data_IF_764349096361
#
_entry.id   IF_764349096361
#
_cell.length_a   1.000
_cell.length_b   1.000
_cell.length_c   1.000
_cell.angle_alpha   90.00
_cell.angle_beta   90.00
_cell.angle_gamma   90.00
#
_symmetry.space_group_name_H-M   'P 1'
#
loop_
_entity.id
_entity.type
_entity.pdbx_description
1 polymer ?
#
# COMPACT_ATOMS: atom_id res chain seq x y z
N UNK A 1 3.46 15.11 7.59
CA UNK A 1 3.26 13.60 7.27
C UNK A 1 2.60 13.86 6.05
N UNK A 2 3.35 12.79 5.57
CA UNK A 2 3.53 12.96 3.81
C UNK A 2 2.24 12.04 3.33
N UNK A 3 1.74 12.41 2.06
CA UNK A 3 0.51 12.18 1.82
C UNK A 3 0.95 10.77 1.17
N UNK A 4 0.05 10.03 0.74
CA UNK A 4 0.66 8.87 0.13
C UNK A 4 0.74 8.88 -1.45
N UNK A 5 0.66 10.08 -1.88
CA UNK A 5 0.77 10.62 -3.12
C UNK A 5 2.25 10.42 -3.23
N UNK A 6 2.78 10.69 -2.39
CA UNK A 6 4.42 11.12 -2.57
C UNK A 6 4.85 10.12 -2.21
N UNK A 7 4.72 9.12 -2.28
CA UNK A 7 5.66 7.31 -2.12
C UNK A 7 5.68 6.98 -3.33
N UNK A 8 7.11 6.09 -3.61
CA UNK A 8 7.23 5.43 -4.64
C UNK A 8 6.83 4.00 -4.49
N UNK A 9 6.73 3.95 -3.13
CA UNK A 9 6.65 2.27 -3.00
C UNK A 9 5.72 2.01 -1.27
N UNK A 10 4.89 1.15 -1.70
CA UNK A 10 3.53 0.89 -0.80
C UNK A 10 4.02 0.38 -0.05
N UNK A 11 5.05 -0.38 0.51
CA UNK A 11 5.55 -1.10 2.00
C UNK A 11 6.33 0.08 2.79
N UNK A 12 6.76 1.48 2.25
CA UNK A 12 7.16 2.55 3.18
C UNK A 12 6.34 3.07 2.84
N UNK A 13 4.87 3.28 2.31
CA UNK A 13 4.06 4.08 3.29
C UNK A 13 3.67 3.05 4.20
N UNK A 14 2.75 1.82 4.13
CA UNK A 14 2.20 0.71 4.86
C UNK A 14 3.08 1.21 6.37
N UNK A 15 4.31 1.05 6.56
CA UNK A 15 5.66 1.07 7.48
C UNK A 15 5.33 2.02 8.33
N UNK A 16 4.95 3.34 7.80
CA UNK A 16 4.84 5.06 8.13
C UNK A 16 3.82 5.10 9.14
N UNK A 17 2.48 4.72 7.78
CA UNK A 17 1.44 4.69 8.46
C UNK A 17 1.19 3.58 10.09
N UNK A 18 1.61 2.41 9.70
CA UNK A 18 1.45 1.76 11.04
C UNK A 18 2.45 2.47 12.31
N UNK A 19 4.00 3.11 12.03
CA UNK A 19 4.02 3.88 12.89
C UNK A 19 3.60 4.70 13.89
N UNK A 20 2.82 5.54 12.56
CA UNK A 20 2.13 6.92 13.49
C UNK A 20 1.32 6.20 13.83
N UNK A 21 0.90 4.92 14.16
CA UNK A 21 -0.51 4.74 15.20
C UNK A 21 0.00 4.56 16.66
N UNK A 22 -0.99 5.05 17.33
CA UNK A 22 -0.70 4.18 19.06
C UNK A 22 0.35 3.36 19.62
N UNK A 23 0.93 3.85 20.56
CA UNK A 23 2.43 3.30 20.85
C UNK A 23 3.53 2.28 19.57
N UNK A 24 3.17 3.16 18.84
CA UNK A 24 4.16 3.12 17.67
C UNK A 24 3.42 1.93 16.57
N UNK A 25 2.12 1.73 16.47
CA UNK A 25 1.83 0.34 15.76
C UNK A 25 1.88 -0.82 16.59
N UNK A 26 2.15 -0.95 17.65
CA UNK A 26 2.05 -2.28 18.46
C UNK A 26 0.60 -3.17 18.04
N UNK A 27 0.37 -4.55 17.59
CA UNK A 27 -0.29 -4.60 17.24
C UNK A 27 -1.01 -4.47 15.80
N UNK A 28 -0.65 -3.59 15.12
CA UNK A 28 -1.26 -3.27 13.87
C UNK A 28 -1.10 -4.24 13.08
N UNK A 29 0.23 -5.12 13.08
CA UNK A 29 0.23 -5.93 11.93
C UNK A 29 -0.45 -7.63 12.21
N UNK A 30 -1.31 -7.80 13.42
CA UNK A 30 -1.78 -8.58 14.10
C UNK A 30 -3.50 -8.42 13.54
N UNK A 31 -4.10 -7.52 13.53
CA UNK A 31 -4.93 -6.66 13.87
C UNK A 31 -5.32 -6.93 12.01
N UNK A 32 -4.45 -6.30 11.04
CA UNK A 32 -4.62 -6.21 9.84
C UNK A 32 -4.45 -7.41 9.13
N UNK A 33 -3.57 -8.58 9.73
CA UNK A 33 -3.55 -10.27 9.88
C UNK A 33 -4.70 -10.74 9.52
N UNK A 34 -5.53 -10.71 10.50
CA UNK A 34 -6.82 -10.82 11.15
C UNK A 34 -8.16 -10.36 10.10
N UNK A 35 -7.76 -9.21 9.98
CA UNK A 35 -8.68 -8.15 9.08
C UNK A 35 -8.39 -9.44 7.47
N UNK A 36 -7.25 -9.28 6.90
CA UNK A 36 -7.10 -9.96 5.57
C UNK A 36 -7.03 -11.62 6.01
N UNK A 37 -7.98 -12.34 6.92
CA UNK A 37 -7.57 -13.97 6.91
C UNK A 37 -6.31 -14.60 6.66
N UNK A 38 -4.80 -13.86 7.29
CA UNK A 38 -3.93 -14.78 6.89
C UNK A 38 -3.04 -14.44 8.35
N UNK A 39 -1.90 -15.29 8.35
CA UNK A 39 -1.04 -15.37 9.09
C UNK A 39 -0.49 -13.85 9.79
N UNK A 40 -0.02 -13.48 10.66
CA UNK A 40 1.07 -12.21 10.64
C UNK A 40 2.37 -12.39 10.51
N UNK A 41 2.87 -13.31 10.16
CA UNK A 41 4.25 -13.83 9.74
C UNK A 41 4.04 -13.60 7.82
N UNK A 42 2.83 -13.30 7.23
CA UNK A 42 2.89 -13.26 5.90
C UNK A 42 3.26 -11.32 6.03
N UNK A 43 2.24 -10.66 6.90
CA UNK A 43 2.18 -9.22 6.80
C UNK A 43 3.81 -9.02 7.00
N UNK A 44 4.47 -9.50 7.89
CA UNK A 44 5.47 -9.04 8.29
C UNK A 44 6.86 -8.91 7.09
N UNK A 45 6.52 -10.64 6.18
CA UNK A 45 7.57 -11.14 5.35
C UNK A 45 7.53 -9.86 4.18
N UNK A 46 6.10 -9.83 3.49
CA UNK A 46 5.76 -8.46 2.60
C UNK A 46 6.29 -6.80 3.22
N UNK A 47 5.76 -6.49 4.46
CA UNK A 47 6.14 -5.53 4.81
C UNK A 47 7.93 -5.42 4.90
N UNK A 48 8.39 -6.24 4.68
CA UNK A 48 9.94 -6.35 5.23
C UNK A 48 10.90 -6.67 3.59
N UNK A 49 10.36 -7.40 3.20
CA UNK A 49 11.36 -8.28 2.00
C UNK A 49 10.12 -8.34 0.68
N UNK A 50 10.59 -9.18 -0.30
CA UNK A 50 10.25 -9.27 -1.44
C UNK A 50 9.14 -9.66 -1.88
N UNK A 51 8.00 -9.80 -1.15
CA UNK A 51 6.92 -10.83 -1.39
C UNK A 51 5.73 -9.43 -1.41
N UNK A 52 4.64 -9.50 -2.14
CA UNK A 52 3.56 -8.13 -2.17
C UNK A 52 2.43 -8.56 -2.19
N UNK A 53 1.60 -7.67 -1.26
CA UNK A 53 0.10 -7.74 -1.14
C UNK A 53 -0.48 -8.28 -2.81
N UNK A 54 -1.47 -9.08 -2.96
CA UNK A 54 -2.58 -8.71 -3.62
C UNK A 54 -3.77 -8.07 -4.12
N UNK A 55 -3.99 -7.32 -4.85
CA UNK A 55 -4.66 -6.26 -5.30
C UNK A 55 -5.68 -6.64 -4.61
N UNK A 56 -6.72 -7.73 -4.26
CA UNK A 56 -7.58 -7.75 -3.19
C UNK A 56 -7.25 -7.63 -2.43
N UNK A 57 -6.16 -7.69 -1.66
CA UNK A 57 -5.48 -7.72 -0.18
C UNK A 57 -5.61 -6.14 0.23
N UNK A 58 -4.84 -5.00 -1.44
CA UNK A 58 -5.03 -3.88 -0.71
C UNK A 58 -5.93 -2.81 -1.04
N UNK A 59 -7.13 -3.70 -1.45
CA UNK A 59 -8.78 -2.90 -1.30
C UNK A 59 -8.68 -3.44 0.01
N UNK A 60 -8.78 -4.71 0.94
CA UNK A 60 -9.06 -5.02 1.86
C UNK A 60 -8.04 -3.66 3.20
N UNK A 61 -7.04 -3.98 2.81
CA UNK A 61 -5.92 -2.55 3.43
C UNK A 61 -6.46 -1.30 3.43
N UNK A 62 -6.98 -0.78 1.96
CA UNK A 62 -7.59 0.37 2.47
C UNK A 62 -8.80 0.36 3.20
N UNK A 63 -9.46 -0.39 3.24
CA UNK A 63 -10.36 -0.14 3.88
C UNK A 63 -10.24 -0.42 5.61
N UNK A 64 -8.95 -1.20 6.30
CA UNK A 64 -8.11 -1.12 7.07
C UNK A 64 -7.96 -0.32 7.86
N UNK A 65 -7.28 0.62 6.71
CA UNK A 65 -6.51 2.12 6.95
C UNK A 65 -8.23 3.46 7.02
N UNK A 66 -8.65 2.84 6.95
CA UNK A 66 -10.27 3.55 6.05
C UNK A 66 -9.40 5.04 5.29
N UNK A 67 -8.71 4.54 4.00
CA UNK A 67 -8.51 5.29 2.96
C UNK A 67 -9.68 5.65 2.45
N UNK A 68 -9.35 7.02 1.85
CA UNK A 68 -10.24 7.99 0.71
C UNK A 68 -10.49 7.17 -0.68
N UNK A 69 -11.01 7.52 -1.27
CA UNK A 69 -11.07 7.06 -2.81
C UNK A 69 -9.60 6.98 -3.66
N UNK A 70 -9.23 8.82 -3.36
CA UNK A 70 -8.34 9.12 -3.95
C UNK A 70 -7.30 8.06 -3.36
N UNK A 71 -7.22 8.02 -2.22
CA UNK A 71 -5.64 7.51 -1.59
C UNK A 71 -5.87 5.64 -1.71
N UNK A 72 -7.15 5.20 -2.08
CA UNK A 72 -7.06 3.71 -2.44
C UNK A 72 -6.72 3.70 -3.99
N UNK A 73 -7.09 4.29 -4.80
CA UNK A 73 -6.80 4.37 -6.14
C UNK A 73 -5.19 4.31 -6.21
N UNK A 74 -4.46 5.38 -5.58
CA UNK A 74 -3.35 5.46 -6.12
C UNK A 74 -2.65 4.18 -4.77
N UNK A 75 -3.03 3.84 -3.87
CA UNK A 75 -2.21 2.50 -3.16
C UNK A 75 -2.23 1.36 -3.85
N UNK A 76 -3.78 1.26 -4.78
CA UNK A 76 -4.02 0.15 -6.05
C UNK A 76 -2.70 0.50 -7.04
N UNK A 77 -2.72 1.45 -7.52
CA UNK A 77 -1.49 1.64 -8.87
C UNK A 77 0.14 1.15 -7.97
N UNK A 78 0.35 1.43 -6.68
CA UNK A 78 1.67 1.30 -6.01
C UNK A 78 1.71 -0.22 -5.81
N UNK A 79 0.67 -0.75 -5.13
CA UNK A 79 0.81 -2.30 -5.15
C UNK A 79 0.69 -2.97 -6.56
N UNK A 80 0.36 -2.76 -7.66
CA UNK A 80 0.03 -3.01 -8.82
C UNK A 80 1.74 -2.89 -9.12
N UNK A 81 2.09 -1.50 -9.47
CA UNK A 81 3.76 -1.58 -10.00
C UNK A 81 4.42 -2.33 -9.25
N UNK A 82 4.27 -2.63 -8.13
CA UNK A 82 5.95 -3.43 -7.17
C UNK A 82 5.31 -5.15 -7.36
N UNK A 83 4.22 -5.38 -7.81
CA UNK A 83 3.67 -6.84 -8.18
C UNK A 83 3.47 -7.13 -9.86
N UNK A 84 4.71 -6.14 -10.32
CA UNK A 84 4.41 -6.02 -12.19
C UNK A 84 5.79 -7.43 -12.67
N UNK A 85 5.21 -8.08 -13.12
CA UNK A 85 6.10 -9.09 -13.59
C UNK A 85 6.90 -8.53 -15.22
N UNK A 86 6.03 -7.90 -15.33
CA UNK A 86 6.96 -7.52 -17.05
C UNK A 86 6.75 -5.87 -16.61
N UNK A 87 7.43 -5.46 -18.06
CA UNK A 87 8.53 -3.94 -18.04
C UNK A 87 7.00 -3.07 -18.16
N UNK A 88 6.04 -3.79 -19.36
CA UNK A 88 4.63 -3.27 -19.80
C UNK A 88 4.29 -3.07 -18.81
N UNK A 89 3.67 -3.88 -17.94
CA UNK A 89 2.85 -3.59 -16.56
C UNK A 89 3.58 -2.77 -15.35
N UNK A 90 4.88 -2.67 -15.93
CA UNK A 90 5.39 -1.50 -14.75
C UNK A 90 5.32 -0.05 -15.13
N UNK A 91 5.36 0.03 -16.29
CA UNK A 91 5.25 1.35 -17.06
C UNK A 91 3.59 1.79 -17.31
N UNK A 92 2.63 0.58 -17.19
CA UNK A 92 1.54 0.88 -17.12
C UNK A 92 1.15 1.87 -15.56
N UNK A 93 1.46 1.33 -14.85
CA UNK A 93 1.13 1.43 -13.25
C UNK A 93 1.95 2.71 -13.09
N UNK A 94 3.06 3.35 -13.69
CA UNK A 94 3.95 4.47 -14.07
C UNK A 94 3.26 5.72 -14.21
N UNK A 95 2.49 5.04 -14.94
CA UNK A 95 2.28 6.29 -16.00
C UNK A 95 0.62 6.52 -15.27
N UNK A 96 0.21 5.81 -14.80
CA UNK A 96 -1.32 5.70 -13.89
C UNK A 96 -0.76 7.05 -12.53
N UNK A 97 0.19 6.83 -11.89
CA UNK A 97 0.96 6.93 -10.68
C UNK A 97 1.59 8.79 -11.56
N UNK A 98 2.01 8.79 -12.47
CA UNK A 98 2.26 10.01 -13.13
C UNK A 98 0.72 10.58 -13.12
N UNK A 99 0.55 10.39 -13.75
CA UNK A 99 -1.38 11.12 -14.45
C UNK A 99 -1.76 11.94 -13.23
N UNK A 100 -2.06 11.01 -11.92
CA UNK A 100 -2.78 11.19 -10.51
C UNK A 100 -1.98 12.09 -10.23
N UNK A 101 -0.72 12.04 -10.12
CA UNK A 101 -0.04 13.16 -9.17
C UNK A 101 -0.13 14.42 -9.89
N UNK A 102 -0.54 14.71 -11.08
CA UNK A 102 -0.46 15.60 -11.96
C UNK A 102 -1.92 16.61 -11.64
N UNK A 103 -3.18 15.16 -11.78
CA UNK A 103 -4.33 16.14 -11.30
C UNK A 103 -4.36 16.11 -10.10
N UNK A 104 -3.62 15.99 -8.13
CA UNK A 104 -3.71 16.15 -7.42
C UNK A 104 -2.85 17.58 -7.24
N UNK A 105 -1.97 17.84 -7.87
CA UNK A 105 -1.24 19.53 -7.81
C UNK A 105 -1.79 20.52 -8.53
N UNK A 106 -3.05 20.12 -9.45
CA UNK A 106 -3.91 21.37 -9.74
C UNK A 106 -5.34 21.82 -9.14
#
# INVERSE_FOLDING_TARGET
MKTIFEYECYKKYLNEIIQNRPKRGRGTKKNLAEFLRCKTSLISAILSGDRDFSLDQAIKICQFFSLNPRERDFLIFLVGRERAATTDLKDYYDEKMQNFRAEVIL
#
